data_IF_054676552868
#
_entry.id   IF_054676552868
#
_cell.length_a   1.000
_cell.length_b   1.000
_cell.length_c   1.000
_cell.angle_alpha   90.00
_cell.angle_beta   90.00
_cell.angle_gamma   90.00
#
_symmetry.space_group_name_H-M   'P 1'
#
loop_
_entity.id
_entity.type
_entity.pdbx_description
1 polymer ?
#
# COMPACT_ATOMS: atom_id res chain seq x y z
N UNK A 1 1.88 -11.44 -11.52
CA UNK A 1 1.32 -12.14 -10.41
C UNK A 1 1.48 -10.41 -9.05
N UNK A 2 0.36 -10.03 -9.27
CA UNK A 2 -0.04 -9.03 -8.93
C UNK A 2 -0.22 -8.66 -7.26
N UNK A 3 0.52 -7.49 -7.07
CA UNK A 3 -0.28 -6.95 -5.60
C UNK A 3 -1.53 -7.23 -5.63
N UNK A 4 -1.81 -7.57 -4.30
CA UNK A 4 -2.93 -7.78 -3.89
C UNK A 4 -3.29 -7.14 -3.17
N UNK A 5 -4.40 -6.09 -2.96
CA UNK A 5 -4.86 -5.58 -1.95
C UNK A 5 -6.09 -6.55 -1.69
N UNK A 6 -5.77 -7.55 -0.81
CA UNK A 6 -6.79 -7.94 -0.41
C UNK A 6 -7.88 -7.39 0.84
N UNK A 7 -8.85 -7.67 1.04
CA UNK A 7 -9.62 -6.84 2.62
C UNK A 7 -9.33 -7.39 3.45
N UNK A 8 -8.33 -7.02 4.05
CA UNK A 8 -7.66 -7.46 5.00
C UNK A 8 -8.59 -8.26 6.07
N UNK A 9 -8.44 -9.46 6.51
CA UNK A 9 -8.50 -10.55 7.33
C UNK A 9 -7.18 -11.24 7.80
N UNK A 10 -7.25 -10.12 9.03
CA UNK A 10 -5.98 -10.20 9.93
C UNK A 10 -5.47 -12.04 10.31
N UNK A 11 -4.47 -11.97 10.05
CA UNK A 11 -3.37 -13.24 10.52
C UNK A 11 -2.60 -12.89 11.43
N UNK A 12 -2.32 -13.76 12.61
CA UNK A 12 -1.49 -13.90 13.44
C UNK A 12 -0.87 -14.78 13.46
N UNK A 13 0.47 -14.75 13.47
CA UNK A 13 1.60 -16.48 13.97
C UNK A 13 2.82 -15.26 15.00
N UNK A 14 2.80 -15.85 16.20
CA UNK A 14 4.30 -15.96 16.88
C UNK A 14 3.97 -16.02 18.28
N UNK A 15 3.85 -16.72 19.10
CA UNK A 15 4.24 -16.96 20.88
C UNK A 15 5.54 -16.31 20.93
N UNK A 16 5.69 -15.42 21.93
CA UNK A 16 6.45 -15.78 23.00
C UNK A 16 5.58 -14.83 24.21
N UNK A 17 5.35 -15.60 25.63
CA UNK A 17 5.21 -15.53 26.62
C UNK A 17 6.22 -14.48 27.47
N UNK A 18 5.61 -12.93 27.61
CA UNK A 18 6.28 -12.42 28.63
C UNK A 18 5.15 -11.70 29.42
N UNK A 19 5.42 -11.93 30.50
CA UNK A 19 4.36 -11.29 31.89
C UNK A 19 3.65 -10.07 31.92
N UNK A 20 2.79 -9.71 32.21
CA UNK A 20 2.61 -8.18 32.48
C UNK A 20 2.67 -7.63 33.66
N UNK A 21 3.78 -6.48 33.27
CA UNK A 21 3.87 -5.63 34.68
C UNK A 21 3.09 -4.53 34.26
N UNK A 22 2.93 -3.92 35.70
CA UNK A 22 1.46 -2.77 35.96
C UNK A 22 1.95 -1.96 35.37
N UNK A 23 0.70 -0.88 34.95
CA UNK A 23 1.02 0.62 33.25
C UNK A 23 1.55 1.62 35.38
N UNK A 24 2.79 1.78 34.84
CA UNK A 24 3.69 2.86 36.03
C UNK A 24 2.96 4.17 35.14
N UNK A 25 1.82 4.57 35.76
CA UNK A 25 1.61 6.17 34.90
C UNK A 25 2.68 6.99 35.54
N UNK A 26 3.34 7.35 34.74
CA UNK A 26 4.80 8.45 35.02
C UNK A 26 4.92 9.06 33.84
N UNK A 27 4.03 10.61 33.51
CA UNK A 27 4.61 11.77 32.57
C UNK A 27 5.74 11.83 31.56
N UNK A 28 4.60 11.81 30.13
CA UNK A 28 5.17 12.62 29.23
C UNK A 28 4.44 13.53 28.61
N UNK A 29 3.13 13.26 29.02
CA UNK A 29 1.81 14.16 28.55
C UNK A 29 1.56 15.66 28.11
N UNK A 30 3.11 16.20 28.53
CA UNK A 30 3.36 17.96 28.10
C UNK A 30 4.24 17.85 26.50
N UNK A 31 4.90 17.16 25.90
CA UNK A 31 5.99 17.08 25.02
C UNK A 31 5.31 17.52 23.38
N UNK A 32 3.56 17.10 23.18
CA UNK A 32 3.03 17.40 21.90
C UNK A 32 1.80 17.56 22.24
N UNK A 33 0.83 18.51 21.98
CA UNK A 33 0.02 18.88 21.80
C UNK A 33 -0.75 18.47 20.39
N UNK A 34 -2.30 18.08 20.14
CA UNK A 34 -2.61 17.54 19.22
C UNK A 34 -3.81 18.24 18.68
N UNK A 35 -4.50 18.15 17.68
CA UNK A 35 -5.24 19.20 17.10
C UNK A 35 -6.19 18.45 15.85
N UNK A 36 -7.53 17.76 16.34
CA UNK A 36 -8.66 16.95 15.22
C UNK A 36 -8.74 18.00 14.35
N UNK A 37 -8.62 17.35 13.09
CA UNK A 37 -9.51 17.85 11.82
C UNK A 37 -10.76 17.20 11.09
N UNK A 38 -11.94 17.43 11.00
CA UNK A 38 -12.61 16.31 9.76
C UNK A 38 -12.85 16.80 8.90
N UNK A 39 -12.09 17.87 8.06
CA UNK A 39 -12.06 18.31 6.71
C UNK A 39 -11.13 18.39 6.11
N UNK A 40 -10.47 18.03 4.76
CA UNK A 40 -9.41 18.28 3.96
C UNK A 40 -9.27 19.76 4.04
N UNK A 41 -10.21 20.36 3.87
CA UNK A 41 -9.25 21.77 3.25
C UNK A 41 -9.07 22.67 4.48
N UNK A 42 -9.53 22.11 5.91
CA UNK A 42 -9.06 22.87 7.10
C UNK A 42 -7.81 22.14 7.44
N UNK A 43 -7.30 21.37 6.88
CA UNK A 43 -5.67 20.56 6.83
C UNK A 43 -4.79 21.21 5.92
N UNK A 44 -5.21 21.64 4.64
CA UNK A 44 -4.99 21.62 3.34
C UNK A 44 -3.25 22.05 3.18
N UNK A 45 -3.10 23.61 3.61
CA UNK A 45 -2.07 24.00 3.25
C UNK A 45 -1.00 23.61 4.21
N UNK A 46 -1.09 22.68 5.88
CA UNK A 46 -0.48 21.78 6.03
C UNK A 46 -0.12 20.71 5.67
N UNK A 47 -0.78 19.83 5.11
CA UNK A 47 -0.88 18.66 4.23
C UNK A 47 0.30 19.18 3.36
N UNK A 48 0.26 20.25 2.49
CA UNK A 48 0.82 20.40 1.24
C UNK A 48 2.22 20.39 1.61
N UNK A 49 2.05 21.67 2.34
CA UNK A 49 3.86 22.02 2.89
C UNK A 49 4.61 20.73 3.50
N UNK A 50 3.66 19.56 4.32
CA UNK A 50 4.57 18.44 4.81
C UNK A 50 4.68 17.08 3.64
N UNK A 51 4.07 17.32 2.27
CA UNK A 51 4.19 16.43 1.37
C UNK A 51 4.93 16.92 0.50
N UNK A 52 6.07 18.42 0.49
CA UNK A 52 6.66 19.05 -0.48
C UNK A 52 8.17 19.06 0.41
N UNK A 53 7.91 19.48 1.60
CA UNK A 53 8.94 19.77 2.53
C UNK A 53 9.76 18.72 3.50
N UNK A 54 8.67 17.75 4.12
CA UNK A 54 8.39 17.02 5.00
C UNK A 54 8.77 15.63 4.44
N UNK A 55 8.41 14.52 5.13
CA UNK A 55 8.81 12.71 5.08
C UNK A 55 7.78 12.21 4.84
N UNK A 56 7.09 11.52 3.55
CA UNK A 56 6.17 10.73 3.33
C UNK A 56 6.29 10.03 2.25
N UNK A 57 4.99 8.89 2.10
CA UNK A 57 5.64 8.44 0.81
C UNK A 57 4.28 8.85 -0.44
N UNK A 58 4.48 8.28 -1.71
CA UNK A 58 3.39 8.86 -2.42
C UNK A 58 1.89 8.73 -2.18
N UNK A 59 1.72 7.56 -1.14
CA UNK A 59 0.43 7.42 -0.75
C UNK A 59 -0.47 8.16 0.18
N UNK A 60 0.59 9.49 0.30
CA UNK A 60 0.38 10.55 1.22
C UNK A 60 0.08 11.40 0.48
N UNK A 61 -0.24 11.94 -0.85
CA UNK A 61 -0.61 13.07 -1.34
C UNK A 61 -1.60 13.25 -1.35
N UNK A 62 -1.82 14.58 -1.40
CA UNK A 62 -3.16 15.50 -0.92
C UNK A 62 -4.16 15.01 -1.75
N UNK A 63 -3.42 14.95 -3.43
CA UNK A 63 -4.71 14.66 -4.21
C UNK A 63 -5.16 13.35 -3.59
N UNK A 64 -4.64 12.00 -3.41
CA UNK A 64 -4.97 11.09 -3.41
C UNK A 64 -5.69 10.89 -2.38
N UNK A 65 -5.55 11.42 -0.96
CA UNK A 65 -6.61 11.43 0.09
C UNK A 65 -7.70 12.12 -0.23
N UNK A 66 -7.49 13.19 -1.25
CA UNK A 66 -9.15 14.26 -1.81
C UNK A 66 -9.97 12.88 -2.75
N UNK A 67 -9.38 12.45 -3.27
CA UNK A 67 -9.75 10.94 -4.33
C UNK A 67 -10.72 10.34 -3.67
N UNK A 68 -10.03 9.82 -2.21
CA UNK A 68 -10.36 8.81 -1.27
C UNK A 68 -11.87 9.35 -0.70
N UNK A 69 -11.31 10.60 -0.07
CA UNK A 69 -12.42 11.39 0.61
C UNK A 69 -13.71 11.40 -0.29
N UNK A 70 -13.80 11.92 -1.53
CA UNK A 70 -14.37 12.26 -2.29
C UNK A 70 -15.57 11.35 -3.01
N UNK A 71 -14.61 9.60 -3.20
CA UNK A 71 -15.11 8.66 -3.95
C UNK A 71 -15.46 7.65 -3.27
N UNK A 72 -14.61 7.40 -2.31
CA UNK A 72 -14.73 5.97 -1.83
C UNK A 72 -14.52 6.23 0.50
N UNK A 73 -14.64 6.96 0.41
CA UNK A 73 -15.07 7.20 1.68
C UNK A 73 -16.35 6.78 2.61
N UNK A 74 -16.65 5.74 3.22
CA UNK A 74 -18.77 5.74 3.67
C UNK A 74 -19.22 6.67 4.03
N UNK A 75 -20.59 7.13 3.42
CA UNK A 75 -21.16 8.34 4.08
C UNK A 75 -20.88 8.12 5.85
N UNK A 76 -21.17 7.32 6.30
CA UNK A 76 -21.20 7.16 7.51
C UNK A 76 -20.04 6.95 8.39
N UNK A 77 -19.07 7.36 7.46
CA UNK A 77 -17.44 7.35 8.32
C UNK A 77 -17.19 9.03 8.37
N UNK A 78 -16.58 9.21 9.75
CA UNK A 78 -16.10 10.30 10.12
C UNK A 78 -14.71 10.54 9.61
N UNK A 79 -14.15 11.38 8.89
CA UNK A 79 -12.64 12.57 9.00
C UNK A 79 -12.20 12.21 10.51
N UNK A 80 -11.22 12.00 10.82
CA UNK A 80 -10.12 11.99 11.76
C UNK A 80 -8.85 12.40 11.91
N UNK A 81 -8.05 13.37 10.86
CA UNK A 81 -7.16 14.04 10.49
C UNK A 81 -6.86 14.58 11.60
N UNK A 82 -5.29 13.95 12.49
CA UNK A 82 -4.96 14.73 13.52
C UNK A 82 -3.21 15.25 13.31
N UNK A 83 -3.47 16.55 13.37
CA UNK A 83 -2.19 16.94 13.46
C UNK A 83 -1.58 17.14 14.87
N UNK A 84 -0.05 16.71 15.26
CA UNK A 84 0.53 16.89 16.02
C UNK A 84 1.40 18.11 15.98
N UNK A 85 1.74 18.76 16.98
CA UNK A 85 2.34 19.74 17.14
C UNK A 85 3.59 19.58 18.79
N UNK A 86 5.01 20.69 18.18
CA UNK A 86 5.36 20.31 19.68
C UNK A 86 4.88 21.47 20.87
N UNK A 87 4.68 21.23 22.01
CA UNK A 87 4.10 21.58 22.94
C UNK A 87 5.09 23.00 23.45
N UNK A 88 6.29 23.31 22.94
CA UNK A 88 7.32 23.79 23.50
C UNK A 88 7.31 25.20 22.62
N UNK A 89 7.29 24.63 20.94
CA UNK A 89 7.18 25.46 19.64
C UNK A 89 6.35 26.01 19.30
N UNK A 90 5.18 24.82 19.60
CA UNK A 90 4.16 25.40 18.46
C UNK A 90 4.09 24.63 17.08
N UNK A 91 5.55 24.40 16.73
CA UNK A 91 5.76 23.79 15.18
C UNK A 91 4.74 21.88 15.08
N UNK A 92 4.61 21.93 13.83
CA UNK A 92 3.88 20.87 13.56
C UNK A 92 4.76 19.55 13.77
N UNK A 93 4.74 18.83 13.87
CA UNK A 93 5.68 17.31 13.87
C UNK A 93 5.32 16.36 13.09
N UNK A 94 4.11 16.00 13.34
CA UNK A 94 3.34 14.88 12.20
C UNK A 94 1.58 15.36 11.81
N UNK A 95 1.31 14.80 10.55
CA UNK A 95 0.46 14.99 10.61
C UNK A 95 -0.17 12.83 10.08
N UNK A 96 -1.34 13.02 10.90
CA UNK A 96 -1.90 11.56 11.02
C UNK A 96 -3.30 11.28 10.50
N UNK A 97 -3.21 10.96 9.10
CA UNK A 97 -4.70 10.81 8.39
C UNK A 97 -5.50 9.19 8.57
N UNK A 98 -6.31 10.03 9.41
CA UNK A 98 -7.10 8.57 10.01
C UNK A 98 -8.77 9.18 9.81
N UNK A 99 -9.77 7.71 9.73
CA UNK A 99 -10.80 8.15 9.71
C UNK A 99 -11.41 7.01 11.03
N UNK A 100 -12.99 7.25 11.15
CA UNK A 100 -13.57 6.73 12.56
C UNK A 100 -14.90 5.92 11.53
N UNK A 101 -14.48 4.61 11.26
CA UNK A 101 -16.18 4.26 10.76
C UNK A 101 -16.74 3.11 11.63
N UNK A 102 -18.08 2.98 11.24
CA UNK A 102 -19.04 1.92 11.73
C UNK A 102 -18.46 0.24 11.78
N UNK A 103 -18.23 -0.21 12.04
CA UNK A 103 -17.81 -1.83 11.36
C UNK A 103 -18.73 -2.65 12.55
N UNK A 104 -19.48 -3.74 12.26
CA UNK A 104 -20.58 -3.91 12.82
C UNK A 104 -21.50 -3.42 13.99
N UNK A 105 -21.10 -3.44 15.22
CA UNK A 105 -21.57 -3.01 15.94
C UNK A 105 -20.57 -2.09 17.21
N UNK A 106 -19.75 -2.01 16.40
CA UNK A 106 -18.38 -1.49 16.84
C UNK A 106 -17.57 -0.19 16.41
N UNK A 107 -16.79 1.07 16.60
CA UNK A 107 -16.68 1.94 16.05
C UNK A 107 -14.87 1.70 16.15
N UNK A 108 -14.63 1.94 14.46
CA UNK A 108 -13.45 1.28 14.58
C UNK A 108 -12.55 3.00 14.39
N UNK A 109 -11.35 3.35 14.64
CA UNK A 109 -10.25 4.12 14.43
C UNK A 109 -9.46 3.15 13.08
N UNK A 110 -9.18 4.00 11.73
CA UNK A 110 -8.39 2.87 10.67
C UNK A 110 -7.78 4.47 10.31
N UNK A 111 -6.61 3.77 9.39
CA UNK A 111 -5.68 4.67 8.08
C UNK A 111 -7.03 5.08 7.05
N UNK A 112 -7.09 6.50 6.64
CA UNK A 112 -7.64 6.95 5.11
C UNK A 112 -7.44 6.47 4.68
N UNK A 113 -7.65 5.21 3.95
CA UNK A 113 -7.16 4.69 2.95
C UNK A 113 -8.04 3.83 1.84
N UNK A 114 -9.24 3.15 2.53
CA UNK A 114 -10.36 2.48 1.85
C UNK A 114 -9.80 1.37 0.94
N UNK A 115 -8.42 0.74 1.09
CA UNK A 115 -8.03 -0.07 0.47
C UNK A 115 -7.34 0.11 -0.79
N UNK A 116 -7.39 1.48 -0.79
CA UNK A 116 -6.06 2.08 -2.30
C UNK A 116 -4.94 2.42 -1.79
N UNK A 117 -4.65 2.81 -0.42
CA UNK A 117 -2.87 2.71 0.30
C UNK A 117 -2.06 1.33 0.42
N UNK A 118 -1.13 1.22 0.58
CA UNK A 118 -0.56 0.20 0.81
C UNK A 118 0.06 0.16 2.26
N UNK A 119 0.71 1.71 2.46
CA UNK A 119 1.11 2.25 3.47
C UNK A 119 0.31 3.29 4.27
N UNK A 120 0.62 2.86 5.87
CA UNK A 120 0.09 3.88 6.99
C UNK A 120 1.09 4.31 7.11
N UNK A 121 0.99 5.57 6.60
CA UNK A 121 2.67 6.50 7.35
C UNK A 121 2.51 7.67 7.38
N UNK A 122 2.70 8.10 8.70
CA UNK A 122 2.29 9.90 8.95
C UNK A 122 3.01 10.98 8.22
N UNK A 123 2.28 11.53 7.81
CA UNK A 123 3.29 13.04 7.35
C UNK A 123 4.09 13.22 8.23
N UNK A 124 5.56 13.66 8.31
CA UNK A 124 6.65 13.87 8.84
C UNK A 124 6.82 15.39 8.59
N UNK A 125 6.90 16.07 9.30
CA UNK A 125 7.31 17.75 9.34
C UNK A 125 8.87 17.71 8.79
N UNK A 126 9.96 16.88 9.21
CA UNK A 126 11.58 16.59 9.20
C UNK A 126 12.08 15.59 9.13
N UNK A 127 13.11 14.92 9.15
CA UNK A 127 13.79 14.41 9.15
C UNK A 127 14.22 13.53 10.55
N UNK A 128 13.77 14.55 12.00
CA UNK A 128 14.35 14.71 12.98
C UNK A 128 14.09 12.59 13.79
N UNK A 129 14.94 11.91 13.51
CA UNK A 129 14.50 10.72 14.66
C UNK A 129 13.49 10.68 15.47
N UNK A 130 12.62 9.69 15.09
CA UNK A 130 11.44 9.69 16.32
C UNK A 130 11.96 8.24 17.63
N UNK A 131 12.15 8.43 18.45
CA UNK A 131 12.71 7.70 19.58
C UNK A 131 10.97 6.79 20.04
N UNK A 132 10.97 5.64 20.28
CA UNK A 132 9.85 5.06 21.63
C UNK A 132 8.83 6.07 22.13
N UNK A 133 10.15 6.55 23.12
CA UNK A 133 9.10 7.79 24.12
C UNK A 133 8.51 8.69 23.26
N UNK A 134 9.65 9.37 22.51
CA UNK A 134 7.91 10.72 21.38
C UNK A 134 7.37 10.00 20.96
N UNK A 135 7.85 8.94 20.44
CA UNK A 135 6.37 8.32 19.42
C UNK A 135 5.10 7.78 20.66
N UNK A 136 5.15 7.36 21.55
CA UNK A 136 3.87 7.46 22.66
C UNK A 136 3.75 7.96 23.34
N UNK A 137 4.30 9.47 23.38
CA UNK A 137 4.03 10.87 24.34
C UNK A 137 3.19 11.42 22.99
N UNK A 138 3.37 11.48 21.57
CA UNK A 138 2.90 11.85 20.31
C UNK A 138 1.09 11.03 19.83
N UNK A 139 1.13 9.65 20.28
CA UNK A 139 0.33 9.37 19.72
C UNK A 139 -0.88 9.33 21.02
N UNK A 140 -0.24 9.35 22.60
CA UNK A 140 -1.28 9.67 23.29
C UNK A 140 -1.76 11.12 22.94
N UNK A 141 -1.03 12.12 22.61
CA UNK A 141 -1.79 13.29 22.73
C UNK A 141 -2.79 13.29 20.75
N UNK A 142 -2.03 12.31 20.51
CA UNK A 142 -3.43 11.94 18.73
C UNK A 142 -4.87 11.08 19.91
N UNK A 143 -4.22 10.68 20.70
CA UNK A 143 -5.66 9.48 21.19
C UNK A 143 -6.91 10.50 22.09
N UNK A 144 -5.92 11.72 22.69
CA UNK A 144 -6.63 12.33 23.30
C UNK A 144 -7.95 13.30 22.38
N UNK A 145 -7.48 13.48 21.05
CA UNK A 145 -8.58 13.95 20.16
C UNK A 145 -9.40 13.57 19.35
N UNK A 146 -9.34 12.28 19.43
CA UNK A 146 -9.68 11.39 18.25
C UNK A 146 -11.49 10.91 18.87
N UNK A 147 -12.29 10.73 17.90
CA UNK A 147 -13.43 10.43 18.64
C UNK A 147 -13.75 9.44 19.38
N UNK A 148 -14.93 9.10 20.12
CA UNK A 148 -15.02 8.25 21.04
C UNK A 148 -15.10 6.63 19.79
N UNK A 149 -14.46 5.38 20.10
CA UNK A 149 -14.32 4.47 18.64
C UNK A 149 -13.75 3.39 20.26
N UNK A 150 -14.48 2.12 19.71
CA UNK A 150 -14.34 1.01 20.64
C UNK A 150 -12.53 0.43 19.99
N UNK A 151 -11.80 0.45 18.97
CA UNK A 151 -10.48 0.13 19.09
C UNK A 151 -10.01 0.68 17.88
N UNK A 152 -8.20 0.56 17.80
CA UNK A 152 -7.42 1.24 16.82
C UNK A 152 -7.02 0.01 15.90
N UNK A 153 -7.43 -0.25 14.61
CA UNK A 153 -6.56 -0.69 13.60
C UNK A 153 -6.13 -0.16 12.04
N UNK A 154 -4.84 -0.20 12.34
CA UNK A 154 -4.29 0.46 11.75
C UNK A 154 -2.98 -0.78 10.87
N UNK A 155 -2.71 -0.80 9.28
CA UNK A 155 -2.07 -1.98 8.95
C UNK A 155 -1.79 -1.23 7.85
N UNK A 156 -0.72 -1.74 7.65
CA UNK A 156 0.31 -1.78 6.36
C UNK A 156 1.42 -0.73 7.04
N UNK A 157 2.10 -0.43 7.73
CA UNK A 157 2.54 0.69 8.78
C UNK A 157 4.27 -0.29 8.76
N UNK A 158 5.06 0.77 7.17
CA UNK A 158 6.10 0.48 7.17
C UNK A 158 6.90 0.72 8.18
N UNK A 159 8.35 -0.16 8.91
CA UNK A 159 9.04 0.66 9.72
C UNK A 159 9.75 1.94 9.70
N UNK A 160 9.83 2.32 8.70
CA UNK A 160 10.59 3.48 7.96
C UNK A 160 9.81 4.29 7.11
N UNK A 161 9.90 5.55 6.49
CA UNK A 161 9.32 6.48 6.04
C UNK A 161 10.73 7.50 5.19
N UNK A 162 11.38 7.54 3.89
CA UNK A 162 12.15 8.07 3.65
C UNK A 162 13.44 8.42 4.24
N UNK A 163 13.48 7.06 5.03
CA UNK A 163 14.85 6.57 5.64
C UNK A 163 14.72 7.02 7.66
N UNK A 164 13.23 7.73 7.79
CA UNK A 164 12.98 7.86 9.16
C UNK A 164 12.30 7.08 10.16
N UNK A 165 12.51 6.62 10.87
CA UNK A 165 12.00 5.65 11.50
C UNK A 165 10.26 6.27 11.69
N UNK A 166 9.27 5.55 11.20
CA UNK A 166 7.82 5.95 11.92
C UNK A 166 7.30 5.57 13.19
N UNK A 167 7.17 6.61 13.54
CA UNK A 167 6.78 6.67 14.83
C UNK A 167 5.57 5.63 14.81
N UNK A 168 4.47 5.43 13.90
CA UNK A 168 2.83 4.05 14.44
C UNK A 168 4.29 2.85 14.47
N UNK A 169 4.90 2.82 13.81
CA UNK A 169 6.03 1.30 13.82
C UNK A 169 6.53 1.47 15.40
N UNK A 170 7.03 2.43 15.95
CA UNK A 170 7.48 2.11 17.81
C UNK A 170 6.43 2.11 18.80
N UNK A 171 5.68 2.27 18.31
CA UNK A 171 4.26 2.25 19.78
C UNK A 171 4.43 0.54 20.21
N UNK A 172 4.70 0.23 21.60
CA UNK A 172 4.46 -0.54 22.53
C UNK A 172 3.53 -1.89 21.83
N UNK A 173 2.16 -1.05 21.27
CA UNK A 173 1.00 -2.15 20.88
C UNK A 173 1.75 -2.71 19.23
N UNK A 174 2.14 -1.79 18.78
CA UNK A 174 2.58 -2.33 17.32
C UNK A 174 3.41 -3.85 16.87
N UNK A 175 3.38 -4.52 16.42
CA UNK A 175 3.46 -6.08 15.86
C UNK A 175 3.66 -6.07 14.04
N UNK A 176 4.54 -7.00 14.70
CA UNK A 176 4.63 -7.40 13.05
C UNK A 176 3.73 -8.35 12.38
N UNK A 177 3.28 -7.56 10.93
CA UNK A 177 2.26 -8.01 10.15
C UNK A 177 3.15 -9.21 9.39
N UNK A 178 1.89 -10.14 8.71
CA UNK A 178 2.26 -11.35 7.81
C UNK A 178 2.75 -10.76 6.78
N UNK A 179 2.73 -9.54 6.21
CA UNK A 179 2.79 -8.96 5.13
C UNK A 179 4.02 -7.94 5.00
N UNK A 180 4.90 -7.77 4.03
CA UNK A 180 6.31 -7.73 3.93
C UNK A 180 5.79 -6.39 2.40
N UNK A 181 6.50 -5.13 2.24
CA UNK A 181 6.69 -5.20 0.89
C UNK A 181 8.27 -5.29 0.50
N UNK A 182 8.49 -4.81 -0.03
CA UNK A 182 9.58 -5.14 -1.21
C UNK A 182 10.52 -3.59 -1.72
N UNK A 183 11.52 -3.28 -1.87
CA UNK A 183 11.81 -1.99 -2.38
C UNK A 183 13.41 -2.06 -2.90
N UNK A 184 13.60 -2.03 -4.29
CA UNK A 184 14.89 -1.55 -5.20
C UNK A 184 15.94 -0.19 -4.76
N UNK A 185 16.94 0.04 -4.46
CA UNK A 185 18.15 1.10 -5.01
C UNK A 185 17.99 1.11 -6.17
N UNK A 186 17.82 2.39 -6.90
CA UNK A 186 18.68 2.61 -8.19
C UNK A 186 19.44 3.14 -8.40
N UNK A 187 20.99 2.55 -7.68
CA UNK A 187 22.12 3.47 -7.83
C UNK A 187 22.83 3.27 -9.63
N UNK A 188 23.42 4.30 -9.92
CA UNK A 188 24.08 3.95 -11.22
C UNK A 188 23.57 4.62 -12.71
N UNK A 189 23.85 4.13 -13.60
CA UNK A 189 23.17 4.44 -15.28
C UNK A 189 22.25 3.79 -15.28
N UNK A 190 21.10 4.03 -15.96
CA UNK A 190 19.78 3.04 -16.85
C UNK A 190 20.07 2.13 -17.53
N UNK A 191 21.68 2.14 -18.01
CA UNK A 191 21.83 1.09 -19.20
C UNK A 191 22.34 -0.19 -18.48
N UNK A 192 22.54 -0.35 -17.50
CA UNK A 192 23.60 -1.17 -16.37
C UNK A 192 22.36 -0.93 -14.92
N UNK A 193 22.10 -0.45 -14.64
CA UNK A 193 21.23 -0.41 -13.56
C UNK A 193 20.38 -2.25 -12.96
N UNK A 194 19.76 -2.59 -14.44
CA UNK A 194 19.04 -3.71 -13.87
C UNK A 194 20.57 -5.19 -13.85
N UNK A 195 21.17 -5.18 -14.66
CA UNK A 195 22.63 -6.01 -14.58
C UNK A 195 23.19 -5.70 -13.07
N UNK A 196 23.31 -4.73 -12.68
CA UNK A 196 23.56 -4.71 -11.55
C UNK A 196 22.92 -4.64 -10.02
N UNK A 197 21.85 -4.61 -10.11
CA UNK A 197 20.83 -5.18 -9.13
C UNK A 197 20.19 -6.63 -9.01
N UNK A 198 19.74 -6.97 -10.38
CA UNK A 198 19.13 -8.06 -10.18
C UNK A 198 19.93 -9.09 -10.47
N UNK A 199 19.41 -10.73 -10.14
CA UNK A 199 20.56 -11.62 -9.83
C UNK A 199 20.72 -12.05 -11.63
N UNK A 200 21.78 -12.81 -11.97
CA UNK A 200 22.34 -13.26 -13.41
C UNK A 200 21.00 -13.91 -13.80
N UNK A 201 20.59 -15.05 -13.11
CA UNK A 201 19.47 -15.66 -13.74
C UNK A 201 18.57 -14.84 -14.33
N UNK A 202 17.95 -14.06 -12.98
CA UNK A 202 16.73 -13.25 -13.87
C UNK A 202 17.13 -11.88 -15.06
N UNK A 203 18.40 -11.22 -15.01
CA UNK A 203 18.80 -10.36 -15.93
C UNK A 203 18.60 -11.87 -17.40
N UNK A 204 19.26 -12.97 -17.32
CA UNK A 204 19.18 -13.84 -18.46
C UNK A 204 17.77 -14.23 -19.06
N UNK A 205 17.07 -14.66 -18.21
CA UNK A 205 15.46 -14.14 -18.21
C UNK A 205 14.77 -13.61 -19.11
N UNK A 206 15.00 -12.19 -18.48
CA UNK A 206 14.51 -10.78 -18.25
C UNK A 206 15.12 -11.01 -20.18
N UNK A 207 16.07 -10.75 -20.30
CA UNK A 207 16.72 -10.31 -21.96
C UNK A 207 16.33 -11.44 -23.07
N UNK A 208 15.82 -12.58 -22.26
CA UNK A 208 15.27 -13.91 -23.37
C UNK A 208 13.59 -13.59 -23.87
N UNK A 209 13.10 -12.92 -22.66
CA UNK A 209 12.05 -12.52 -22.63
C UNK A 209 11.75 -11.44 -23.32
N UNK A 210 12.37 -10.39 -23.53
CA UNK A 210 12.52 -9.16 -24.24
C UNK A 210 12.59 -9.28 -25.43
N UNK A 211 13.69 -10.50 -26.13
CA UNK A 211 13.83 -10.17 -27.37
C UNK A 211 12.89 -11.29 -27.81
N UNK A 212 12.12 -12.30 -27.33
CA UNK A 212 10.61 -12.69 -27.74
C UNK A 212 9.36 -11.74 -27.94
N UNK A 213 9.22 -10.90 -27.06
CA UNK A 213 8.34 -10.24 -27.49
C UNK A 213 8.93 -9.26 -28.85
N UNK A 214 9.80 -8.78 -28.55
CA UNK A 214 10.26 -7.70 -29.53
C UNK A 214 10.13 -8.89 -31.28
N UNK A 215 10.75 -9.89 -31.17
CA UNK A 215 10.09 -10.89 -32.23
C UNK A 215 8.77 -11.15 -32.82
N UNK A 216 8.34 -10.60 -32.14
CA UNK A 216 6.61 -10.45 -31.79
C UNK A 216 5.59 -9.12 -33.04
N UNK A 217 6.87 -8.18 -33.41
CA UNK A 217 6.46 -7.28 -34.20
C UNK A 217 6.89 -6.00 -33.34
N UNK A 218 7.55 -6.11 -32.82
CA UNK A 218 8.83 -4.55 -32.25
C UNK A 218 7.91 -4.69 -30.93
N UNK A 219 9.05 -3.96 -29.95
CA UNK A 219 9.05 -3.83 -28.19
C UNK A 219 8.84 -2.72 -27.86
N UNK A 220 7.82 -2.51 -27.08
CA UNK A 220 7.76 -0.78 -26.48
C UNK A 220 7.10 -0.69 -25.06
N UNK A 221 7.84 0.32 -24.39
CA UNK A 221 7.56 0.88 -24.00
C UNK A 221 6.73 1.96 -23.57
N UNK A 222 5.47 2.11 -23.45
CA UNK A 222 4.36 3.02 -23.78
C UNK A 222 3.99 3.90 -22.54
N UNK A 223 4.41 4.84 -21.88
CA UNK A 223 3.95 6.28 -21.02
C UNK A 223 2.52 6.48 -21.55
N UNK A 224 1.60 6.62 -20.74
CA UNK A 224 0.42 7.34 -20.97
C UNK A 224 0.36 8.76 -20.51
N UNK A 225 1.21 9.83 -21.52
CA UNK A 225 1.37 11.20 -22.04
C UNK A 225 0.61 11.71 -21.98
N UNK A 226 -0.70 11.32 -22.28
CA UNK A 226 -2.37 11.77 -22.77
C UNK A 226 -3.40 11.34 -22.06
N UNK A 227 -4.39 12.46 -22.22
CA UNK A 227 -5.61 12.16 -21.59
C UNK A 227 -6.11 10.85 -22.35
N UNK A 228 -6.36 10.63 -23.75
CA UNK A 228 -6.16 9.70 -24.22
C UNK A 228 -5.86 7.87 -24.33
N UNK A 229 -4.22 8.14 -23.94
CA UNK A 229 -3.72 6.92 -23.89
C UNK A 229 -3.85 6.56 -22.43
N UNK A 230 -4.15 7.20 -21.01
CA UNK A 230 -4.72 7.07 -19.80
C UNK A 230 -5.61 6.67 -19.89
N UNK A 231 -6.66 6.87 -20.87
CA UNK A 231 -8.30 6.07 -20.72
C UNK A 231 -7.83 4.48 -21.51
N UNK A 232 -6.99 4.99 -22.35
CA UNK A 232 -7.06 3.62 -23.07
C UNK A 232 -6.09 2.19 -22.66
N UNK A 233 -5.24 2.66 -22.41
CA UNK A 233 -3.83 2.06 -20.89
C UNK A 233 -4.61 1.59 -19.93
N UNK A 234 -4.74 2.60 -18.90
CA UNK A 234 -5.54 2.40 -18.12
C UNK A 234 -7.09 1.14 -18.42
N UNK A 235 -8.00 1.33 -19.19
CA UNK A 235 -9.29 0.47 -19.53
C UNK A 235 -8.28 -0.73 -19.76
N UNK A 236 -7.30 -1.28 -20.22
CA UNK A 236 -6.68 -2.31 -20.51
C UNK A 236 -6.38 -3.00 -19.11
N UNK A 237 -5.42 -1.56 -18.30
CA UNK A 237 -5.23 -2.52 -17.03
C UNK A 237 -6.12 -3.25 -16.42
N UNK A 238 -7.52 -2.63 -16.66
CA UNK A 238 -8.93 -2.93 -15.48
C UNK A 238 -9.56 -4.15 -16.29
N UNK A 239 -9.66 -4.23 -17.63
CA UNK A 239 -10.12 -5.25 -18.31
C UNK A 239 -9.26 -7.22 -17.95
N UNK A 240 -7.60 -6.52 -18.19
CA UNK A 240 -6.67 -7.60 -18.11
C UNK A 240 -7.50 -8.47 -17.09
N UNK A 241 -6.86 -7.20 -15.27
CA UNK A 241 -6.50 -7.48 -13.91
C UNK A 241 -8.24 -8.52 -13.76
N UNK A 242 -9.26 -7.59 -14.27
CA UNK A 242 -10.65 -8.65 -13.73
C UNK A 242 -10.50 -9.58 -14.50
N UNK A 243 -10.23 -10.09 -16.11
CA UNK A 243 -10.39 -11.45 -16.02
C UNK A 243 -9.74 -11.98 -15.62
N UNK A 244 -8.14 -11.65 -15.04
CA UNK A 244 -7.34 -12.44 -14.27
C UNK A 244 -7.72 -12.90 -12.89
N UNK A 245 -8.53 -12.31 -12.18
CA UNK A 245 -9.23 -12.12 -10.83
C UNK A 245 -9.95 -13.26 -11.03
N UNK A 246 -11.07 -13.50 -11.68
CA UNK A 246 -12.45 -13.95 -11.98
C UNK A 246 -12.00 -16.04 -12.59
N UNK A 247 -10.60 -15.19 -13.03
CA UNK A 247 -10.39 -16.87 -13.64
C UNK A 247 -9.65 -17.90 -12.46
N UNK A 248 -9.20 -16.68 -11.38
CA UNK A 248 -8.35 -17.31 -10.47
C UNK A 248 -9.51 -17.42 -8.98
N UNK A 249 -10.86 -16.96 -9.32
CA UNK A 249 -11.98 -17.40 -8.57
C UNK A 249 -11.49 -16.29 -7.29
N UNK A 250 -11.08 -14.58 -7.04
CA UNK A 250 -10.51 -14.09 -6.60
C UNK A 250 -11.43 -12.61 -6.71
N UNK A 251 -11.23 -11.77 -6.00
CA UNK A 251 -12.10 -10.33 -5.85
C UNK A 251 -10.65 -9.44 -5.89
N UNK A 252 -11.11 -8.80 -6.95
CA UNK A 252 -10.31 -7.45 -6.65
C UNK A 252 -11.09 -5.75 -6.54
N UNK A 253 -10.49 -5.08 -6.08
CA UNK A 253 -11.18 -3.73 -5.72
C UNK A 253 -11.61 -3.07 -6.99
N UNK A 254 -11.14 -3.56 -8.00
CA UNK A 254 -11.27 -2.81 -9.27
C UNK A 254 -12.84 -3.34 -9.95
N UNK A 255 -13.17 -4.22 -9.30
CA UNK A 255 -14.70 -4.78 -9.75
C UNK A 255 -15.36 -3.68 -9.29
N UNK A 256 -15.15 -2.61 -7.96
CA UNK A 256 -16.56 -1.89 -8.19
C UNK A 256 -15.86 0.08 -8.25
N UNK A 257 -16.92 0.02 -9.55
CA UNK A 257 -16.87 1.64 -10.20
C UNK A 257 -16.13 2.44 -9.45
N UNK A 258 -16.54 2.81 -8.29
CA UNK A 258 -15.93 4.02 -7.44
C UNK A 258 -14.24 3.70 -7.26
N UNK A 259 -14.31 2.67 -7.21
CA UNK A 259 -12.79 2.39 -6.97
C UNK A 259 -11.49 2.62 -8.55
N UNK A 260 -12.09 2.00 -9.87
CA UNK A 260 -11.95 2.24 -10.97
C UNK A 260 -12.00 4.34 -11.42
N UNK A 261 -13.09 4.83 -10.99
CA UNK A 261 -13.24 6.14 -11.20
C UNK A 261 -12.00 6.88 -10.38
N UNK A 262 -11.61 6.60 -9.22
CA UNK A 262 -10.65 6.78 -8.46
C UNK A 262 -8.81 7.16 -9.10
N UNK A 263 -9.27 5.51 -9.43
CA UNK A 263 -7.59 5.62 -9.94
C UNK A 263 -7.68 5.89 -11.48
N UNK A 264 -9.11 6.44 -12.02
CA UNK A 264 -8.75 6.71 -13.30
C UNK A 264 -8.67 8.36 -12.98
N UNK A 265 -9.17 9.33 -12.44
CA UNK A 265 -9.08 10.65 -12.16
C UNK A 265 -7.46 11.02 -11.73
N UNK A 266 -7.30 10.16 -10.34
CA UNK A 266 -5.59 10.10 -10.12
C UNK A 266 -4.51 10.06 -11.30
N UNK A 267 -5.17 9.13 -12.47
CA UNK A 267 -4.20 8.88 -13.53
C UNK A 267 -4.40 10.65 -14.31
N UNK A 268 -4.99 11.33 -14.79
CA UNK A 268 -5.61 11.91 -14.62
C UNK A 268 -5.06 13.08 -14.44
N UNK A 269 -4.93 13.47 -12.91
CA UNK A 269 -4.27 14.73 -12.50
C UNK A 269 -2.49 14.71 -12.52
N UNK A 270 -2.08 12.98 -12.46
CA UNK A 270 -0.60 12.55 -12.86
C UNK A 270 -0.35 13.31 -14.20
N UNK A 271 -1.05 13.57 -14.91
CA UNK A 271 -0.32 13.65 -16.25
C UNK A 271 -0.05 15.47 -15.83
N UNK A 272 -0.48 16.67 -15.60
CA UNK A 272 -0.04 17.47 -14.73
C UNK A 272 1.22 17.63 -13.51
N UNK A 273 0.72 16.75 -12.69
CA UNK A 273 1.63 17.05 -11.42
C UNK A 273 2.82 16.13 -11.39
N UNK A 274 2.58 14.63 -12.20
CA UNK A 274 3.73 13.74 -11.97
C UNK A 274 3.45 12.39 -10.88
N UNK A 275 2.39 12.71 -10.35
CA UNK A 275 2.24 12.06 -9.32
C UNK A 275 1.73 10.17 -9.33
N UNK A 276 0.95 10.58 -10.42
CA UNK A 276 0.77 9.33 -11.05
C UNK A 276 1.52 8.80 -12.44
N UNK A 277 1.68 7.69 -12.97
CA UNK A 277 2.39 7.32 -13.76
C UNK A 277 1.63 6.00 -14.47
N UNK A 278 1.75 5.58 -15.50
CA UNK A 278 0.67 4.29 -16.20
C UNK A 278 1.81 3.90 -17.63
N UNK A 279 1.99 2.92 -17.42
CA UNK A 279 3.03 2.34 -18.66
C UNK A 279 2.24 1.01 -19.10
N UNK A 280 1.98 1.01 -20.66
CA UNK A 280 1.57 -0.33 -21.43
C UNK A 280 3.09 -1.21 -21.87
N UNK A 281 3.58 -2.39 -21.79
CA UNK A 281 4.50 -3.12 -22.66
C UNK A 281 3.74 -3.41 -23.52
N UNK A 282 4.24 -2.93 -25.30
CA UNK A 282 3.35 -3.69 -26.50
C UNK A 282 4.20 -4.73 -27.19
N UNK A 283 3.81 -5.53 -27.22
CA UNK A 283 4.36 -6.71 -28.68
C UNK A 283 3.63 -6.75 -29.68
N UNK A 284 4.20 -5.89 -30.88
CA UNK A 284 3.04 -5.30 -32.23
C UNK A 284 2.20 -4.45 -31.43
N UNK A 285 0.84 -4.66 -32.12
CA UNK A 285 -0.33 -4.27 -31.79
C UNK A 285 -1.14 -4.69 -30.33
N UNK A 286 -0.17 -5.52 -29.96
CA UNK A 286 -0.67 -6.14 -28.36
C UNK A 286 0.10 -5.65 -27.46
N UNK A 287 -1.20 -5.18 -26.04
CA UNK A 287 -0.83 -4.54 -24.97
C UNK A 287 -0.09 -6.08 -24.39
N UNK A 288 0.64 -6.34 -23.53
CA UNK A 288 1.28 -7.42 -22.76
C UNK A 288 1.24 -7.65 -21.50
N UNK A 289 1.45 -6.43 -21.16
CA UNK A 289 1.66 -5.82 -19.82
C UNK A 289 1.13 -4.38 -19.58
N UNK A 290 0.56 -3.91 -18.21
CA UNK A 290 -0.05 -2.57 -17.91
C UNK A 290 0.88 -2.59 -16.38
N UNK A 291 1.42 -1.60 -16.18
CA UNK A 291 1.93 -0.79 -14.56
C UNK A 291 0.95 0.46 -14.49
N UNK A 292 0.59 0.71 -13.15
CA UNK A 292 0.35 1.60 -12.58
C UNK A 292 0.79 2.29 -11.50
N UNK A 293 1.80 3.49 -11.35
CA UNK A 293 2.56 3.71 -10.43
C UNK A 293 2.41 5.17 -9.26
N UNK A 294 2.74 5.19 -8.74
CA UNK A 294 2.71 6.46 -7.84
C UNK A 294 4.31 6.76 -7.95
N UNK A 295 4.45 7.94 -7.92
CA UNK A 295 6.09 8.88 -8.11
C UNK A 295 5.78 9.53 -6.76
N UNK A 296 6.92 10.11 -5.74
CA UNK A 296 6.84 10.75 -5.10
C UNK A 296 8.16 10.79 -4.47
N UNK A 297 8.80 12.29 -4.58
CA UNK A 297 10.06 12.60 -3.89
C UNK A 297 11.76 11.25 -4.25
N UNK A 298 11.69 11.09 -5.77
CA UNK A 298 12.75 10.26 -6.08
C UNK A 298 12.46 8.52 -5.81
N UNK A 299 11.03 8.38 -5.56
CA UNK A 299 10.36 6.76 -5.47
C UNK A 299 9.09 6.56 -6.50
N UNK A 300 9.42 5.58 -7.40
CA UNK A 300 7.92 5.03 -7.57
C UNK A 300 7.55 3.67 -7.15
N UNK A 301 6.27 3.93 -6.77
CA UNK A 301 5.14 3.31 -5.83
C UNK A 301 4.71 2.16 -7.32
N UNK A 302 4.99 1.04 -7.45
CA UNK A 302 3.82 -0.18 -8.22
C UNK A 302 3.10 -0.39 -7.39
N UNK A 303 1.64 0.22 -7.84
CA UNK A 303 0.39 0.22 -6.98
C UNK A 303 -0.42 -1.00 -7.91
N UNK A 304 -0.69 -1.11 -8.85
CA UNK A 304 -1.64 -2.01 -9.90
C UNK A 304 -0.75 -2.48 -11.31
N UNK A 305 -0.64 -3.65 -11.07
CA UNK A 305 -0.14 -4.85 -12.34
C UNK A 305 -1.49 -5.67 -13.40
N UNK A 306 -1.04 -5.27 -14.06
CA UNK A 306 -1.73 -6.27 -15.14
C UNK A 306 -1.16 -6.97 -15.93
N UNK A 307 -1.25 -8.18 -16.52
CA UNK A 307 -0.76 -8.85 -17.51
C UNK A 307 -1.31 -9.98 -18.24
N UNK A 308 -1.11 -10.18 -19.71
CA UNK A 308 -1.75 -11.11 -20.89
C UNK A 308 -0.82 -12.16 -20.63
N UNK A 309 -0.88 -13.22 -19.94
CA UNK A 309 -0.17 -14.46 -20.04
C UNK A 309 -0.43 -15.51 -21.52
N UNK A 310 -1.69 -15.00 -21.88
CA UNK A 310 -1.94 -15.98 -23.24
C UNK A 310 -1.39 -15.29 -24.56
N UNK A 311 -1.08 -13.97 -24.41
CA UNK A 311 -0.64 -13.22 -25.35
C UNK A 311 1.18 -13.54 -26.40
N UNK A 312 1.69 -14.10 -25.17
CA UNK A 312 3.06 -14.86 -26.09
C UNK A 312 3.35 -15.57 -25.23
N UNK A 313 3.41 -17.03 -25.93
CA UNK A 313 3.87 -17.92 -25.32
C UNK A 313 5.33 -18.04 -24.44
N UNK A 314 5.13 -18.87 -23.22
CA UNK A 314 6.28 -19.30 -22.62
C UNK A 314 7.44 -17.56 -22.67
N UNK A 315 6.47 -16.64 -22.55
CA UNK A 315 7.12 -15.18 -21.93
C UNK A 315 6.70 -14.80 -20.29
N UNK A 316 7.33 -13.59 -19.70
CA UNK A 316 6.54 -13.60 -18.52
C UNK A 316 6.35 -11.72 -19.01
N UNK A 317 5.33 -11.42 -19.09
CA UNK A 317 5.83 -10.22 -19.91
C UNK A 317 5.13 -8.99 -18.37
N UNK A 318 4.78 -9.28 -17.36
CA UNK A 318 4.93 -9.22 -15.68
C UNK A 318 6.57 -8.76 -15.57
N UNK A 319 7.64 -9.64 -15.48
CA UNK A 319 8.92 -9.21 -15.55
C UNK A 319 9.52 -8.50 -16.29
N UNK A 320 9.04 -8.06 -17.46
CA UNK A 320 9.60 -7.50 -18.90
C UNK A 320 9.31 -5.98 -18.44
N UNK A 321 7.71 -6.28 -18.21
CA UNK A 321 7.47 -4.48 -17.86
C UNK A 321 8.24 -3.99 -16.49
N UNK A 322 8.44 -4.81 -15.70
CA UNK A 322 9.40 -4.34 -14.31
C UNK A 322 10.73 -3.92 -14.83
N UNK A 323 11.16 -4.92 -15.20
CA UNK A 323 12.52 -4.95 -15.83
C UNK A 323 12.99 -3.68 -16.76
N UNK A 324 12.15 -3.23 -17.51
CA UNK A 324 11.70 -1.97 -18.56
C UNK A 324 11.70 -0.28 -17.69
N UNK A 325 10.84 -0.52 -16.53
CA UNK A 325 10.75 0.60 -15.79
C UNK A 325 11.28 0.79 -14.93
N UNK A 326 12.11 -0.18 -14.46
CA UNK A 326 13.80 -0.10 -13.46
C UNK A 326 14.64 1.02 -14.65
N UNK A 327 14.66 0.23 -15.85
CA UNK A 327 15.69 1.48 -16.49
C UNK A 327 15.41 2.63 -16.37
N UNK A 328 13.83 2.66 -16.97
CA UNK A 328 13.10 3.86 -17.71
C UNK A 328 13.13 4.92 -16.04
N UNK A 329 12.98 4.04 -14.78
CA UNK A 329 12.69 5.22 -13.55
C UNK A 329 14.29 5.27 -13.46
N UNK A 330 15.07 4.74 -13.76
CA UNK A 330 17.06 5.40 -13.45
C UNK A 330 16.94 6.22 -14.27
N UNK A 331 16.47 6.16 -15.55
CA UNK A 331 17.15 7.15 -16.75
C UNK A 331 15.99 8.73 -16.57
N UNK A 332 14.83 8.69 -15.40
CA UNK A 332 13.92 9.63 -15.48
C UNK A 332 14.69 10.59 -13.95
N UNK A 333 15.55 9.64 -13.51
CA UNK A 333 16.07 10.04 -12.11
C UNK A 333 15.08 9.73 -10.95
N UNK A 334 14.72 8.68 -10.89
CA UNK A 334 14.39 7.95 -9.85
C UNK A 334 15.28 7.01 -9.08
N UNK A 335 15.64 7.23 -7.92
CA UNK A 335 16.35 6.21 -6.96
C UNK A 335 15.71 5.26 -6.29
N UNK A 336 14.50 5.11 -6.59
CA UNK A 336 14.19 3.83 -5.48
C UNK A 336 12.80 3.52 -6.17
N UNK A 337 13.19 1.93 -6.23
CA UNK A 337 11.92 1.36 -7.06
C UNK A 337 10.70 0.22 -5.68
N UNK A 338 9.56 1.01 -5.31
CA UNK A 338 8.91 0.21 -4.71
C UNK A 338 8.11 -0.79 -5.20
N UNK A 339 8.48 -2.07 -4.62
CA UNK A 339 7.21 -3.07 -5.51
C UNK A 339 6.35 -3.10 -4.90
N UNK A 340 5.89 -2.68 -3.79
CA UNK A 340 5.10 -2.74 -2.83
C UNK A 340 4.66 -3.83 -1.90
N UNK A 341 3.42 -4.12 -1.57
CA UNK A 341 2.90 -5.07 -0.63
C UNK A 341 3.29 -6.66 -1.36
N UNK A 342 3.64 -7.39 -0.65
CA UNK A 342 3.36 -9.34 -0.98
C UNK A 342 4.81 -9.75 -1.06
N UNK A 343 3.98 -11.16 -0.68
CA UNK A 343 5.56 -12.15 -0.93
C UNK A 343 5.86 -13.16 -2.08
N UNK A 344 6.16 -12.53 -3.05
CA UNK A 344 6.16 -12.66 -4.36
C UNK A 344 7.52 -13.24 -4.17
N UNK A 345 7.95 -14.48 -4.47
CA UNK A 345 9.74 -14.71 -4.40
C UNK A 345 10.71 -14.00 -5.78
N UNK A 346 9.98 -13.59 -6.93
CA UNK A 346 10.52 -13.09 -8.14
C UNK A 346 11.14 -11.17 -7.47
N UNK A 347 10.21 -11.10 -6.38
CA UNK A 347 11.21 -9.64 -5.96
C UNK A 347 12.27 -9.64 -5.63
N UNK A 348 12.76 -11.11 -4.90
CA UNK A 348 13.82 -11.16 -4.19
C UNK A 348 15.19 -11.52 -5.74
N UNK A 349 14.33 -11.64 -7.03
CA UNK A 349 15.24 -11.87 -7.98
C UNK A 349 15.45 -11.02 -8.63
N UNK A 350 14.58 -9.32 -8.69
CA UNK A 350 14.99 -8.74 -8.95
C UNK A 350 16.15 -7.72 -8.19
N UNK A 351 16.43 -8.20 -7.04
CA UNK A 351 17.18 -7.68 -5.84
C UNK A 351 16.35 -6.71 -4.94
N UNK A 352 15.54 -6.93 -5.08
CA UNK A 352 14.52 -6.09 -3.71
C UNK A 352 15.03 -6.90 -2.32
N UNK A 353 15.08 -5.47 -1.67
CA UNK A 353 15.28 -5.87 -0.01
C UNK A 353 13.64 -6.05 0.23
N UNK A 354 13.86 -7.24 1.11
CA UNK A 354 12.52 -7.42 1.78
C UNK A 354 12.13 -6.46 3.36
N UNK A 355 10.85 -6.13 3.86
CA UNK A 355 10.94 -5.53 5.08
C UNK A 355 9.60 -5.71 5.39
N UNK A 356 9.52 -6.16 6.89
CA UNK A 356 7.97 -6.65 7.40
C UNK A 356 7.53 -5.12 7.63
N UNK A 357 6.04 -5.37 7.20
CA UNK A 357 5.07 -4.00 7.59
C UNK A 357 5.12 -4.71 9.34
N UNK A 358 4.62 -3.15 9.85
CA UNK A 358 3.90 -3.65 11.55
C UNK A 358 2.27 -3.26 10.83
N UNK A 359 1.23 -3.50 12.04
CA UNK A 359 -0.19 -3.17 12.39
C UNK A 359 -0.73 -3.01 13.75
N UNK A 360 -0.90 -1.87 13.97
CA UNK A 360 -1.51 -1.92 15.29
C UNK A 360 -3.39 -2.32 15.55
N UNK A 361 -3.76 -3.27 16.22
CA UNK A 361 -4.92 -3.62 15.99
C UNK A 361 -5.44 -4.07 17.48
N UNK A 362 -6.13 -3.09 18.36
CA UNK A 362 -6.04 -3.31 19.81
C UNK A 362 -7.34 -2.74 20.31
N UNK A 363 -8.07 -3.24 21.58
CA UNK A 363 -9.14 -2.28 21.95
C UNK A 363 -8.81 -1.19 22.87
N UNK A 364 -9.72 -0.25 23.05
CA UNK A 364 -10.04 0.73 23.79
C UNK A 364 -10.63 0.33 24.46
N UNK A 365 -12.50 0.28 24.25
CA UNK A 365 -13.06 -0.41 25.21
C UNK A 365 -13.29 -1.82 25.46
N UNK A 366 -13.72 -2.50 26.55
CA UNK A 366 -14.12 -4.23 26.72
C UNK A 366 -14.71 -4.43 25.22
N UNK A 367 -15.77 -4.10 24.61
CA UNK A 367 -16.04 -4.48 23.21
C UNK A 367 -15.30 -4.37 21.98
N UNK A 368 -14.74 -3.40 22.21
CA UNK A 368 -13.30 -3.33 21.13
C UNK A 368 -12.25 -4.39 21.33
N UNK A 369 -11.80 -4.76 22.94
CA UNK A 369 -10.76 -5.72 23.32
C UNK A 369 -11.42 -7.23 22.57
N UNK A 370 -12.77 -7.29 22.58
CA UNK A 370 -13.19 -8.66 22.32
C UNK A 370 -13.16 -8.93 20.97
N UNK A 371 -13.40 -7.85 20.22
CA UNK A 371 -13.27 -7.88 18.29
C UNK A 371 -11.98 -8.21 17.83
N UNK A 372 -11.09 -7.36 18.59
CA UNK A 372 -9.59 -7.32 18.60
C UNK A 372 -9.38 -8.87 18.52
N UNK A 373 -9.51 -9.61 19.92
CA UNK A 373 -9.19 -10.51 19.89
C UNK A 373 -10.03 -11.95 18.87
N UNK A 374 -11.06 -11.62 18.57
CA UNK A 374 -12.13 -12.22 17.64
C UNK A 374 -10.92 -12.34 15.79
N UNK A 375 -10.55 -11.34 15.43
CA UNK A 375 -9.87 -10.90 14.39
C UNK A 375 -8.47 -12.00 14.53
N UNK A 376 -7.71 -11.60 15.57
CA UNK A 376 -6.79 -12.37 15.96
C UNK A 376 -6.81 -13.97 16.23
N UNK A 377 -7.88 -14.18 16.73
CA UNK A 377 -8.59 -16.03 16.56
C UNK A 377 -8.76 -16.20 15.32
N UNK A 378 -9.34 -15.45 14.10
CA UNK A 378 -10.16 -15.62 13.17
C UNK A 378 -8.58 -15.95 11.83
N UNK A 379 -8.04 -14.74 12.26
CA UNK A 379 -6.37 -14.79 11.69
C UNK A 379 -5.23 -16.26 11.43
N UNK A 380 -5.28 -16.38 12.59
CA UNK A 380 -4.70 -17.86 13.38
C UNK A 380 -5.36 -18.84 12.52
N UNK A 381 -6.75 -19.08 12.58
CA UNK A 381 -7.65 -20.44 11.83
C UNK A 381 -7.40 -19.89 10.45
N UNK A 382 -7.67 -18.91 9.97
CA UNK A 382 -7.13 -18.65 8.14
C UNK A 382 -5.62 -19.17 8.34
N UNK A 383 -4.67 -18.57 9.01
CA UNK A 383 -3.56 -19.27 8.78
C UNK A 383 -3.17 -20.80 8.93
N UNK A 384 -4.04 -21.38 9.79
CA UNK A 384 -3.97 -22.90 10.42
C UNK A 384 -4.06 -23.84 9.17
N UNK A 385 -5.01 -23.20 8.50
CA UNK A 385 -5.55 -23.44 7.20
C UNK A 385 -4.94 -23.60 5.94
N UNK A 386 -4.85 -22.41 5.64
CA UNK A 386 -3.46 -21.97 4.82
C UNK A 386 -1.82 -23.12 4.83
N UNK A 387 -1.47 -23.30 6.18
CA UNK A 387 -0.16 -23.36 6.31
C UNK A 387 -0.44 -25.49 6.55
N UNK A 388 -1.56 -25.72 6.39
CA UNK A 388 -1.99 -27.12 6.33
C UNK A 388 -2.58 -27.65 4.39
N UNK A 389 -1.62 -28.18 3.85
CA UNK A 389 -2.40 -28.08 2.20
C UNK A 389 -3.48 -28.65 2.16
N UNK A 390 -3.61 -30.01 2.67
CA UNK A 390 -5.07 -30.73 2.65
C UNK A 390 -6.14 -30.08 3.28
N UNK A 391 -6.34 -28.95 4.23
CA UNK A 391 -7.42 -28.53 4.95
C UNK A 391 -7.50 -26.76 3.64
N UNK A 392 -6.36 -26.49 3.37
CA UNK A 392 -6.28 -25.36 2.10
C UNK A 392 -6.87 -25.90 0.71
N UNK A 393 -6.69 -27.36 0.71
CA UNK A 393 -7.06 -28.13 -0.48
C UNK A 393 -8.96 -27.90 -0.75
N UNK A 394 -9.31 -28.09 0.68
CA UNK A 394 -10.65 -29.00 1.16
C UNK A 394 -11.63 -27.07 1.08
N UNK A 395 -10.70 -26.10 1.61
CA UNK A 395 -11.14 -25.10 1.67
C UNK A 395 -11.56 -24.10 0.49
N UNK A 396 -10.57 -24.38 -0.41
CA UNK A 396 -10.35 -23.81 -2.22
C UNK A 396 -11.89 -24.33 -2.99
N UNK A 397 -11.97 -25.66 -2.24
CA UNK A 397 -13.14 -26.56 -3.24
C UNK A 397 -14.51 -26.18 -2.80
N UNK A 398 -14.34 -26.48 -1.54
CA UNK A 398 -15.61 -25.49 -0.69
C UNK A 398 -15.76 -24.00 -1.37
N UNK A 399 -14.97 -23.20 -1.39
CA UNK A 399 -15.12 -21.33 -1.47
C UNK A 399 -15.70 -21.83 -3.01
N UNK A 400 -15.00 -22.25 -4.17
CA UNK A 400 -14.99 -22.47 -5.46
C UNK A 400 -16.68 -22.54 -5.48
N UNK A 401 -17.26 -23.67 -4.84
CA UNK A 401 -18.42 -24.48 -4.39
C UNK A 401 -19.49 -23.29 -4.57
N UNK A 402 -19.32 -22.70 -3.21
CA UNK A 402 -19.89 -21.77 -2.54
C UNK A 402 -20.30 -20.21 -3.46
N UNK A 403 -19.04 -20.01 -4.03
CA UNK A 403 -19.36 -19.24 -5.44
C UNK A 403 -19.66 -18.93 -6.61
N UNK A 404 -20.17 -20.59 -6.87
CA UNK A 404 -20.69 -21.41 -8.15
C UNK A 404 -22.09 -21.10 -7.44
N UNK A 405 -22.60 -21.40 -7.00
CA UNK A 405 -24.30 -21.31 -6.17
C UNK A 405 -25.00 -19.63 -5.86
N UNK A 406 -23.43 -18.97 -5.94
CA UNK A 406 -24.10 -17.53 -5.36
C UNK A 406 -23.83 -16.31 -7.02
N UNK A 407 -23.23 -17.18 -8.02
CA UNK A 407 -22.87 -16.53 -9.03
C UNK A 407 -24.46 -16.33 -10.03
N UNK A 408 -24.87 -14.67 -9.81
CA UNK A 408 -26.05 -14.71 -10.65
C UNK A 408 -26.45 -15.29 -11.91
N UNK A 409 -27.38 -15.90 -12.21
CA UNK A 409 -27.64 -16.71 -13.63
C UNK A 409 -27.41 -15.63 -14.68
#
# INVERSE_FOLDING_TARGET
MVSQAMPMAAMTTGLADDEAAPHAAGAASGAYVAQLHTSLEAVKPLWLRLETEGVCTGHQHFAWAEGIVEGLVPQKADLAIVEVRDAATGEPRMLVPLMRRRAFHHWVIEWLSCGVCDYSAPLLADATPWTRQSAEAAWTAVLSVLPPADRIHIVGIPKEVGGVANPLALLAPARDSIHSHYGIAMDGDAETVVKRICRPSFVKALNKDLRRLDRNGGLALVEADTPALVDSIFGKLVEMRLSRFRELGRFDLLAQPPVVDFYREAAHRGLTDGSVRIFGLRAGEVMVAVQYLAAHLGTLHALLIAIDQGAVPNVSPGLCIMGELIRWGRGAGFDYFDLSVGNQSYKEHMGAVKSVLSELCYGITLKGVAASEAIKYRGRGVAFVRDNPRLFKVAQEFMQRWRRLRAPR
#
